data_IF_937512646301
#
_entry.id   IF_937512646301
#
_cell.length_a   1.000
_cell.length_b   1.000
_cell.length_c   1.000
_cell.angle_alpha   90.00
_cell.angle_beta   90.00
_cell.angle_gamma   90.00
#
_symmetry.space_group_name_H-M   'P 1'
#
loop_
_entity.id
_entity.type
_entity.pdbx_description
1 polymer ?
#
# COMPACT_ATOMS: atom_id res chain seq x y z
N UNK A 1 -42.40 2.43 21.40
CA UNK A 1 -41.53 1.64 21.09
C UNK A 1 -41.07 1.56 19.80
N UNK A 2 -41.40 2.14 18.63
CA UNK A 2 -40.54 2.36 17.11
C UNK A 2 -39.71 3.26 17.60
N UNK A 3 -40.15 4.58 17.95
CA UNK A 3 -38.84 5.64 17.87
C UNK A 3 -37.48 5.17 19.12
N UNK A 4 -37.05 4.37 19.47
CA UNK A 4 -36.31 3.42 20.79
C UNK A 4 -35.47 2.69 19.37
N UNK A 5 -36.30 2.21 18.51
CA UNK A 5 -35.29 1.06 17.55
C UNK A 5 -34.56 1.83 16.31
N UNK A 6 -34.76 3.07 15.99
CA UNK A 6 -34.48 4.16 15.71
C UNK A 6 -33.34 4.90 15.79
N UNK A 7 -33.25 5.26 17.09
CA UNK A 7 -32.32 5.65 17.90
C UNK A 7 -31.21 4.85 17.87
N UNK A 8 -31.55 3.18 18.20
CA UNK A 8 -30.52 2.52 18.09
C UNK A 8 -29.82 1.93 16.75
N UNK A 9 -30.95 1.75 15.69
CA UNK A 9 -30.12 1.87 14.45
C UNK A 9 -29.13 3.34 13.74
N UNK A 10 -29.32 4.04 14.28
CA UNK A 10 -28.79 5.35 14.16
C UNK A 10 -27.34 5.44 14.67
N UNK A 11 -27.23 5.13 16.23
CA UNK A 11 -26.12 4.67 16.88
C UNK A 11 -25.04 3.78 16.11
N UNK A 12 -25.66 2.58 15.66
CA UNK A 12 -25.10 1.64 15.14
C UNK A 12 -24.75 1.60 13.51
N UNK A 13 -25.37 2.58 12.68
CA UNK A 13 -24.58 3.52 11.70
C UNK A 13 -23.38 3.77 12.08
N UNK A 14 -23.64 4.91 12.88
CA UNK A 14 -22.76 5.57 13.05
C UNK A 14 -21.30 5.09 13.72
N UNK A 15 -21.76 3.71 14.06
CA UNK A 15 -20.50 2.56 14.41
C UNK A 15 -20.07 1.86 13.17
N UNK A 16 -20.96 1.89 12.28
CA UNK A 16 -20.44 1.15 10.78
C UNK A 16 -19.48 2.23 10.20
N UNK A 17 -20.13 3.58 10.04
CA UNK A 17 -19.31 4.00 9.60
C UNK A 17 -17.49 4.75 9.98
N UNK A 18 -17.79 4.55 11.05
CA UNK A 18 -16.39 5.09 11.79
C UNK A 18 -15.35 3.43 12.04
N UNK A 19 -16.05 2.57 11.67
CA UNK A 19 -15.42 1.11 11.93
C UNK A 19 -14.80 1.07 9.65
N UNK A 20 -15.77 1.34 8.98
CA UNK A 20 -15.42 1.59 7.40
C UNK A 20 -14.43 2.23 7.17
N UNK A 21 -14.54 3.64 7.83
CA UNK A 21 -13.50 4.64 7.75
C UNK A 21 -12.01 4.11 8.01
N UNK A 22 -12.17 3.34 9.33
CA UNK A 22 -10.85 2.75 9.99
C UNK A 22 -10.40 1.61 9.43
N UNK A 23 -10.98 0.60 8.75
CA UNK A 23 -10.53 -0.44 7.97
C UNK A 23 -10.12 0.27 6.38
N UNK A 24 -10.74 1.64 5.91
CA UNK A 24 -10.54 2.04 4.55
C UNK A 24 -8.49 2.51 5.30
N UNK A 25 -8.72 3.65 6.34
CA UNK A 25 -7.36 3.89 6.29
C UNK A 25 -5.99 2.56 6.48
N UNK A 26 -6.69 1.73 7.35
CA UNK A 26 -5.66 0.83 7.19
C UNK A 26 -5.36 -0.24 6.13
N UNK A 27 -6.29 -0.03 5.41
CA UNK A 27 -5.85 -0.67 4.01
C UNK A 27 -5.09 -0.09 3.03
N UNK A 28 -5.30 1.49 3.30
CA UNK A 28 -4.55 2.23 2.58
C UNK A 28 -3.17 2.39 2.95
N UNK A 29 -3.12 2.47 4.22
CA UNK A 29 -1.53 2.13 5.21
C UNK A 29 -1.10 1.01 4.60
N UNK A 30 -1.85 -0.25 4.21
CA UNK A 30 -1.43 -1.73 3.95
C UNK A 30 -0.86 -2.07 2.70
N UNK A 31 -1.87 -1.03 1.63
CA UNK A 31 -1.74 -1.31 0.29
C UNK A 31 -0.10 -0.17 0.09
N UNK A 32 0.07 0.49 0.61
CA UNK A 32 1.32 1.07 0.35
C UNK A 32 2.94 -0.15 0.63
N UNK A 33 2.64 -0.72 1.67
CA UNK A 33 3.49 -1.96 1.29
C UNK A 33 3.22 -3.08 -0.01
N UNK A 34 2.25 -2.72 -0.65
CA UNK A 34 2.37 -3.49 -1.81
C UNK A 34 2.13 -2.96 -3.18
N UNK A 35 2.53 -1.41 -3.30
CA UNK A 35 2.89 -1.33 -4.25
C UNK A 35 4.03 -1.74 -4.95
N UNK A 36 3.89 -2.46 -5.91
CA UNK A 36 4.93 -3.35 -6.71
C UNK A 36 5.89 -2.25 -7.28
N UNK A 37 6.95 -2.38 -7.24
CA UNK A 37 8.48 -2.02 -7.43
C UNK A 37 8.11 -1.16 -8.75
N UNK A 38 7.08 -0.30 -9.00
CA UNK A 38 7.13 0.67 -10.36
C UNK A 38 8.32 1.64 -10.32
N UNK A 39 9.02 1.86 -9.06
CA UNK A 39 10.55 2.58 -9.40
C UNK A 39 11.41 1.54 -10.01
N UNK A 40 11.90 1.50 -10.97
CA UNK A 40 13.04 0.96 -11.77
C UNK A 40 14.08 0.78 -10.48
N UNK A 41 14.42 1.48 -10.06
CA UNK A 41 15.26 1.01 -9.50
C UNK A 41 15.20 -0.54 -8.21
N UNK A 42 13.76 -0.20 -7.61
CA UNK A 42 13.47 -1.25 -6.69
C UNK A 42 13.18 -2.66 -7.71
N UNK A 43 12.76 -2.57 -9.11
CA UNK A 43 12.88 -3.95 -9.57
C UNK A 43 14.71 -3.88 -9.70
N UNK A 44 15.68 -3.33 -10.14
CA UNK A 44 16.85 -3.88 -9.96
C UNK A 44 17.27 -3.91 -9.01
N UNK A 45 16.95 -3.65 -7.42
CA UNK A 45 17.42 -4.53 -6.59
C UNK A 45 17.01 -6.11 -6.14
N UNK A 46 15.37 -5.96 -6.49
CA UNK A 46 15.05 -7.05 -6.50
C UNK A 46 15.78 -8.59 -7.27
N UNK A 47 15.85 -7.93 -8.66
CA UNK A 47 16.85 -8.70 -9.64
C UNK A 47 18.35 -9.43 -9.05
N UNK A 48 19.11 -8.17 -8.43
CA UNK A 48 20.18 -8.70 -8.08
C UNK A 48 20.04 -9.71 -6.78
N UNK A 49 19.00 -9.14 -5.78
CA UNK A 49 18.47 -10.24 -4.66
C UNK A 49 18.63 -11.76 -4.85
N UNK A 50 17.80 -11.71 -6.07
CA UNK A 50 17.81 -12.71 -6.84
C UNK A 50 18.80 -13.49 -7.88
N UNK A 51 19.82 -12.83 -7.39
CA UNK A 51 21.00 -13.29 -8.43
C UNK A 51 21.01 -13.50 -10.27
N UNK A 52 19.86 -12.99 -10.81
CA UNK A 52 19.36 -12.29 -11.77
C UNK A 52 20.71 -11.36 -12.89
N UNK A 53 20.93 -10.54 -12.33
CA UNK A 53 22.08 -9.69 -12.58
C UNK A 53 23.38 -9.66 -11.25
N UNK A 54 24.16 -9.38 -11.95
CA UNK A 54 25.57 -8.94 -11.24
C UNK A 54 25.88 -7.36 -10.54
N UNK A 55 26.88 -7.46 -9.88
CA UNK A 55 26.81 -6.21 -8.84
C UNK A 55 27.10 -4.99 -9.39
N UNK A 56 28.10 -5.36 -10.96
CA UNK A 56 28.43 -4.54 -11.87
C UNK A 56 27.50 -3.88 -12.56
N UNK A 57 26.77 -4.70 -13.40
CA UNK A 57 25.52 -4.72 -14.19
C UNK A 57 24.07 -3.86 -13.41
N UNK A 58 24.22 -3.82 -12.06
CA UNK A 58 23.45 -3.03 -11.29
C UNK A 58 24.21 -2.07 -10.94
N UNK A 59 25.20 -1.47 -10.67
CA UNK A 59 25.97 -0.20 -10.80
C UNK A 59 25.68 0.80 -11.71
N UNK A 60 25.75 0.14 -13.18
CA UNK A 60 25.68 0.39 -14.31
C UNK A 60 24.26 0.87 -14.59
N UNK A 61 23.11 0.41 -14.31
CA UNK A 61 21.72 0.44 -14.28
C UNK A 61 21.45 1.76 -13.55
N UNK A 62 21.88 1.22 -12.51
CA UNK A 62 21.23 2.96 -11.29
C UNK A 62 22.09 3.49 -11.86
N UNK A 63 23.55 4.26 -12.48
CA UNK A 63 23.99 4.91 -12.87
C UNK A 63 22.90 5.73 -14.41
N UNK A 64 22.14 4.74 -14.79
CA UNK A 64 21.56 5.42 -16.66
C UNK A 64 20.22 5.48 -15.61
N UNK A 65 20.22 5.32 -14.64
CA UNK A 65 18.38 5.55 -14.10
C UNK A 65 18.50 6.75 -13.46
N UNK A 66 20.02 7.64 -12.57
CA UNK A 66 19.75 8.59 -11.85
C UNK A 66 19.98 9.58 -12.74
N UNK A 67 20.72 9.33 -14.20
CA UNK A 67 21.09 10.43 -14.96
C UNK A 67 19.61 11.12 -15.92
N UNK A 68 18.53 10.63 -16.05
CA UNK A 68 17.53 11.07 -16.31
C UNK A 68 16.84 11.93 -15.75
#
# INVERSE_FOLDING_TARGET
>A
MMAMMWVGTVIWLGILVVLAVAVSVWFHHVQSWRQAPDDPLSILQLRLARGEISLDEYQELRRHLETR
#
